data_IF_490987197832
#
_entry.id   IF_490987197832
#
_cell.length_a   1.000
_cell.length_b   1.000
_cell.length_c   1.000
_cell.angle_alpha   90.00
_cell.angle_beta   90.00
_cell.angle_gamma   90.00
#
_symmetry.space_group_name_H-M   'P 1'
#
loop_
_entity.id
_entity.type
_entity.pdbx_description
1 polymer ?
#
# COMPACT_ATOMS: atom_id res chain seq x y z
N UNK A 1 10.17 1.59 16.44
CA UNK A 1 9.80 0.49 15.81
C UNK A 1 8.63 0.30 16.93
N UNK A 2 7.44 0.82 16.44
CA UNK A 2 6.01 0.23 16.77
C UNK A 2 5.97 -0.87 17.23
N UNK A 3 5.62 -1.88 18.10
CA UNK A 3 5.07 -2.91 18.09
C UNK A 3 3.58 -2.97 18.08
N UNK A 4 3.45 -3.04 17.13
CA UNK A 4 2.02 -4.28 16.67
C UNK A 4 1.61 -4.87 17.77
N UNK A 5 0.31 -5.28 18.27
CA UNK A 5 -0.01 -6.39 18.89
C UNK A 5 0.14 -7.56 17.96
N UNK A 6 -0.30 -8.36 18.45
CA UNK A 6 -0.09 -10.06 17.14
C UNK A 6 -1.64 -9.92 16.37
N UNK A 7 -2.82 -9.39 16.94
CA UNK A 7 -3.64 -8.75 16.15
C UNK A 7 -3.62 -8.40 15.38
N UNK A 8 -3.27 -7.12 15.36
CA UNK A 8 -2.88 -5.80 14.50
C UNK A 8 -2.16 -6.83 13.07
N UNK A 9 -1.09 -7.07 13.79
CA UNK A 9 0.18 -8.05 13.15
C UNK A 9 -0.87 -9.27 12.01
N UNK A 10 -1.57 -10.09 12.82
CA UNK A 10 -3.00 -10.50 11.83
C UNK A 10 -3.52 -10.18 10.89
N UNK A 11 -4.37 -9.13 11.07
CA UNK A 11 -4.91 -8.20 10.17
C UNK A 11 -4.30 -7.69 9.12
N UNK A 12 -2.99 -7.56 9.50
CA UNK A 12 -1.94 -6.70 7.96
C UNK A 12 -1.93 -7.71 7.18
N UNK A 13 -1.99 -8.68 7.77
CA UNK A 13 -0.94 -10.24 6.74
C UNK A 13 -2.92 -10.77 5.78
N UNK A 14 -3.92 -11.16 6.92
CA UNK A 14 -5.01 -11.16 6.01
C UNK A 14 -5.60 -10.02 5.22
N UNK A 15 -5.47 -9.30 5.34
CA UNK A 15 -5.50 -8.04 3.83
C UNK A 15 -5.03 -7.63 3.39
N UNK A 16 -4.49 -8.85 2.66
CA UNK A 16 -2.86 -8.78 1.70
C UNK A 16 -1.85 -7.94 1.72
N UNK A 17 -1.56 -8.18 2.78
CA UNK A 17 -0.30 -6.93 3.72
C UNK A 17 -0.47 -6.01 4.00
N UNK A 18 -1.87 -5.42 4.01
CA UNK A 18 -2.57 -4.15 4.09
C UNK A 18 -2.75 -3.61 2.39
N UNK A 19 -2.63 -4.29 1.76
CA UNK A 19 -3.26 -3.72 0.26
C UNK A 19 -4.53 -3.46 0.02
N UNK A 20 -5.41 -4.27 0.80
CA UNK A 20 -7.27 -4.26 0.63
C UNK A 20 -7.39 -2.98 1.09
N UNK A 21 -6.74 -2.12 2.15
CA UNK A 21 -6.70 -0.76 2.42
C UNK A 21 -6.58 -0.06 1.42
N UNK A 22 -5.45 -0.33 0.78
CA UNK A 22 -5.18 0.89 -0.25
C UNK A 22 -4.15 1.92 0.71
N UNK A 23 -3.66 3.16 -0.02
CA UNK A 23 -2.54 3.76 0.59
C UNK A 23 -2.85 5.01 0.16
N UNK A 24 -2.66 6.12 0.70
CA UNK A 24 -2.00 7.55 0.72
C UNK A 24 -0.55 7.69 0.16
N UNK A 25 -0.98 8.62 -0.34
CA UNK A 25 0.25 9.00 -0.66
C UNK A 25 0.96 10.49 -0.62
N UNK A 26 1.67 10.70 0.32
CA UNK A 26 2.56 11.74 0.96
C UNK A 26 3.49 12.13 0.26
N UNK A 27 3.60 13.49 0.33
CA UNK A 27 5.11 14.26 -0.26
C UNK A 27 5.25 15.82 0.49
N UNK A 28 6.40 15.53 1.22
CA UNK A 28 6.45 16.89 2.25
C UNK A 28 5.19 17.56 3.39
N UNK A 29 5.02 16.27 3.65
CA UNK A 29 3.65 16.31 4.89
C UNK A 29 2.57 16.43 4.23
N UNK A 30 2.19 16.36 3.17
CA UNK A 30 0.94 16.88 2.52
C UNK A 30 0.22 15.84 1.65
N UNK A 31 -0.70 15.69 1.96
CA UNK A 31 -1.37 14.08 1.03
C UNK A 31 -2.01 14.65 -0.39
N UNK A 32 -1.67 13.50 -1.40
CA UNK A 32 -1.37 14.08 -2.99
C UNK A 32 -3.03 13.70 -3.17
N UNK A 33 -2.55 12.07 -2.77
CA UNK A 33 -3.90 11.19 -3.27
C UNK A 33 -4.25 10.25 -2.55
N UNK A 34 -5.31 9.00 -2.82
CA UNK A 34 -5.36 7.55 -2.05
C UNK A 34 -5.28 6.97 -3.55
N UNK A 35 -4.57 5.74 -3.01
CA UNK A 35 -4.75 4.44 -3.97
C UNK A 35 -5.40 3.60 -3.41
N UNK A 36 -6.49 3.02 -4.50
CA UNK A 36 -7.62 2.49 -4.02
C UNK A 36 -7.95 1.17 -5.21
N UNK A 37 -8.57 0.36 -4.63
CA UNK A 37 -9.08 -1.02 -5.80
C UNK A 37 -7.57 -1.55 -6.27
N UNK A 38 -7.02 -2.16 -5.40
CA UNK A 38 -5.85 -2.85 -5.38
C UNK A 38 -6.36 -4.15 -6.45
N UNK A 39 -5.17 -4.01 -7.71
CA UNK A 39 -5.92 -5.59 -8.36
C UNK A 39 -4.21 -5.94 -8.50
N UNK A 40 -3.84 -7.19 -8.18
CA UNK A 40 -2.68 -8.35 -8.55
C UNK A 40 -2.68 -8.04 -9.43
N UNK A 41 -1.21 -7.90 -10.08
CA UNK A 41 -0.87 -7.67 -11.67
C UNK A 41 0.29 -8.83 -11.33
N UNK A 42 1.31 -9.40 -12.71
CA UNK A 42 1.86 -9.97 -12.41
C UNK A 42 3.13 -9.58 -11.10
N UNK A 43 3.69 -11.06 -11.01
CA UNK A 43 4.73 -10.66 -9.75
C UNK A 43 5.45 -9.75 -9.11
N UNK A 44 4.20 -9.51 -8.01
CA UNK A 44 4.69 -8.41 -6.87
C UNK A 44 4.29 -6.88 -7.50
N UNK A 45 3.56 -6.69 -8.47
CA UNK A 45 3.34 -5.53 -8.92
C UNK A 45 1.57 -5.52 -8.63
N UNK A 46 0.80 -4.15 -7.86
CA UNK A 46 -0.56 -4.21 -7.48
C UNK A 46 -0.83 -3.10 -8.66
N UNK A 47 -1.62 -3.07 -9.60
CA UNK A 47 -2.54 -1.73 -9.98
C UNK A 47 -3.39 -1.59 -8.98
N UNK A 48 -3.25 -0.21 -8.84
CA UNK A 48 -4.09 0.79 -7.93
C UNK A 48 -5.14 2.13 -8.84
N UNK A 49 -6.15 2.39 -8.33
CA UNK A 49 -6.83 3.14 -8.71
C UNK A 49 -6.59 4.53 -8.33
N UNK A 50 -5.82 5.37 -8.95
CA UNK A 50 -5.53 6.62 -8.25
C UNK A 50 -6.77 8.36 -8.15
N UNK A 51 -7.14 8.23 -6.77
CA UNK A 51 -7.74 9.39 -6.26
C UNK A 51 -6.68 10.47 -6.40
N UNK A 52 -6.90 11.46 -6.95
CA UNK A 52 -6.80 12.69 -5.98
C UNK A 52 -7.24 13.34 -5.10
N UNK A 53 -6.82 13.89 -4.16
CA UNK A 53 -7.07 14.46 -2.97
C UNK A 53 -6.78 15.71 -2.73
N UNK A 54 -5.90 16.18 -3.39
CA UNK A 54 -5.20 18.15 -3.22
C UNK A 54 -6.50 18.72 -4.45
N UNK A 55 -6.72 19.75 -4.46
CA UNK A 55 -7.03 20.36 -5.37
C UNK A 55 -6.67 21.46 -5.84
N UNK A 56 -5.33 21.59 -6.34
CA UNK A 56 -4.51 21.94 -6.97
C UNK A 56 -4.08 21.12 -8.33
N UNK A 57 -4.69 21.89 -9.53
CA UNK A 57 -4.62 21.20 -10.91
C UNK A 57 -2.49 20.49 -11.09
N UNK A 58 -1.78 21.56 -10.49
CA UNK A 58 -0.52 20.86 -11.11
C UNK A 58 -0.50 19.95 -10.14
N UNK A 59 -0.80 19.33 -8.79
CA UNK A 59 -0.48 18.25 -8.20
C UNK A 59 -0.97 17.45 -9.28
N UNK A 60 -2.50 17.29 -9.58
CA UNK A 60 -3.09 16.62 -10.22
C UNK A 60 -2.50 15.97 -11.73
N UNK A 61 -2.31 16.96 -11.89
CA UNK A 61 -1.83 16.69 -13.60
C UNK A 61 -0.35 15.61 -13.72
N UNK A 62 0.35 16.23 -12.21
CA UNK A 62 1.75 15.62 -12.11
C UNK A 62 1.35 14.30 -11.74
N UNK A 63 0.72 14.04 -10.82
CA UNK A 63 0.28 12.84 -10.16
C UNK A 63 -0.23 11.38 -11.85
N UNK A 64 -0.12 11.92 -13.20
CA UNK A 64 -0.69 11.09 -14.17
C UNK A 64 1.01 11.40 -14.97
N UNK A 65 1.44 11.73 -14.73
CA UNK A 65 3.18 12.11 -15.52
C UNK A 65 3.59 10.70 -15.16
N UNK A 66 4.00 9.64 -16.55
CA UNK A 66 4.54 8.38 -16.70
C UNK A 66 5.99 8.44 -15.16
N UNK A 67 6.58 9.21 -15.06
CA UNK A 67 7.93 9.16 -14.51
C UNK A 67 7.49 9.73 -12.78
N UNK A 68 6.49 10.40 -12.40
CA UNK A 68 5.86 10.80 -11.28
C UNK A 68 6.62 9.85 -10.24
N UNK A 69 6.26 8.55 -10.02
CA UNK A 69 6.21 7.48 -8.97
C UNK A 69 7.35 6.76 -8.98
N UNK A 70 8.32 6.83 -9.67
CA UNK A 70 9.89 6.87 -9.47
C UNK A 70 10.79 7.63 -9.09
N UNK A 71 10.17 8.52 -8.16
CA UNK A 71 11.14 9.16 -7.49
C UNK A 71 10.88 9.04 -5.52
N UNK A 72 12.04 8.53 -4.97
CA UNK A 72 11.98 8.51 -3.57
C UNK A 72 11.14 9.58 -2.98
N UNK A 73 10.58 10.48 -3.45
CA UNK A 73 10.07 11.73 -2.22
C UNK A 73 8.96 10.66 -1.64
N UNK A 74 8.24 10.22 -2.42
CA UNK A 74 6.48 9.79 -2.36
C UNK A 74 6.69 8.97 -0.74
N UNK A 75 6.31 9.41 0.33
CA UNK A 75 5.85 8.00 1.23
C UNK A 75 4.18 7.39 1.02
N UNK A 76 4.00 6.45 1.39
CA UNK A 76 2.82 5.69 1.64
C UNK A 76 2.67 5.14 2.58
N UNK A 77 1.29 5.65 3.02
CA UNK A 77 0.97 5.39 4.50
C UNK A 77 -0.48 4.73 4.11
N UNK A 78 -0.24 3.71 5.24
CA UNK A 78 -1.92 2.76 5.06
C UNK A 78 -2.82 3.39 5.18
N UNK A 79 -4.18 2.96 4.69
CA UNK A 79 -5.04 4.21 5.29
C UNK A 79 -5.50 3.36 6.71
N UNK A 80 -5.67 2.40 6.98
CA UNK A 80 -6.30 1.32 8.28
C UNK A 80 -5.08 1.00 9.30
N UNK A 81 -3.48 1.39 8.31
CA UNK A 81 -2.91 1.01 9.10
C UNK A 81 -1.30 2.02 9.74
N UNK A 82 -2.32 3.33 9.93
CA UNK A 82 -1.48 4.99 9.61
C UNK A 82 -0.22 4.77 10.54
N UNK A 83 0.23 3.77 11.53
CA UNK A 83 1.75 3.70 11.67
C UNK A 83 2.70 3.26 10.55
N UNK A 84 1.82 2.55 9.39
CA UNK A 84 3.21 1.64 8.74
C UNK A 84 3.28 2.48 7.53
N UNK A 85 4.46 3.02 6.82
CA UNK A 85 4.94 4.43 5.82
C UNK A 85 5.95 3.38 5.62
N UNK A 86 5.55 3.01 4.27
CA UNK A 86 6.53 2.33 3.20
C UNK A 86 7.13 3.14 1.94
N UNK A 87 8.13 2.89 1.16
CA UNK A 87 8.46 3.18 0.03
C UNK A 87 7.90 2.53 -0.90
N UNK A 88 7.72 3.25 -2.49
CA UNK A 88 7.15 2.09 -3.04
C UNK A 88 7.20 3.23 -4.78
N UNK A 89 7.20 2.33 -5.91
CA UNK A 89 7.56 3.16 -6.32
C UNK A 89 6.74 2.40 -8.10
N UNK A 90 6.77 2.73 -8.77
CA UNK A 90 6.30 2.31 -10.22
C UNK A 90 5.66 3.19 -11.28
N UNK A 91 5.60 3.10 -12.68
CA UNK A 91 4.79 3.68 -13.72
C UNK A 91 3.31 3.74 -13.37
N UNK A 92 3.09 4.93 -13.94
CA UNK A 92 1.28 4.97 -14.38
C UNK A 92 0.99 4.17 -15.87
N UNK A 93 -0.15 3.40 -15.36
CA UNK A 93 -0.57 2.97 -16.45
C UNK A 93 -1.16 3.78 -17.68
N UNK A 94 -1.09 2.95 -18.59
CA UNK A 94 -1.56 3.73 -19.94
C UNK A 94 -2.64 4.22 -19.88
N UNK A 95 -4.34 4.27 -19.19
CA UNK A 95 -5.58 4.84 -19.21
C UNK A 95 -5.17 5.93 -18.10
N UNK A 96 -4.23 6.28 -17.64
CA UNK A 96 -3.88 7.84 -16.67
C UNK A 96 -4.73 7.71 -15.75
N UNK A 97 -5.64 6.41 -15.22
CA UNK A 97 -6.14 6.17 -13.83
C UNK A 97 -5.33 5.77 -12.76
N UNK A 98 -4.89 4.43 -13.31
CA UNK A 98 -3.89 3.96 -12.46
C UNK A 98 -2.60 3.78 -12.43
N UNK A 99 -2.09 3.47 -11.57
CA UNK A 99 -0.64 3.16 -11.08
C UNK A 99 -0.20 1.93 -10.95
N UNK A 100 0.99 1.28 -11.42
CA UNK A 100 1.62 0.00 -11.58
C UNK A 100 2.15 0.18 -9.94
N UNK A 101 2.24 -0.76 -8.91
CA UNK A 101 3.12 -0.03 -7.77
C UNK A 101 3.60 -1.18 -7.59
N UNK A 102 4.95 -0.97 -7.17
CA UNK A 102 5.76 -2.67 -6.73
C UNK A 102 6.39 -1.76 -4.93
N UNK A 103 6.75 -2.91 -4.31
CA UNK A 103 6.83 -2.90 -2.96
C UNK A 103 6.16 -2.63 -1.82
N UNK A 104 4.64 -2.18 -2.40
CA UNK A 104 3.14 -1.28 -1.49
C UNK A 104 2.73 -2.85 -0.76
N UNK A 105 3.51 -3.22 0.03
CA UNK A 105 2.70 -4.32 1.30
C UNK A 105 3.66 -4.19 2.83
N UNK A 106 2.88 -4.07 3.54
CA UNK A 106 3.70 -4.08 5.29
C UNK A 106 4.14 -5.49 5.51
N UNK A 107 5.07 -5.87 5.67
CA UNK A 107 5.67 -7.43 6.05
C UNK A 107 5.93 -7.44 7.86
N UNK A 108 5.06 -7.58 8.56
CA UNK A 108 4.78 -7.45 10.08
C UNK A 108 6.02 -8.51 10.50
N UNK A 109 6.60 -8.67 11.47
CA UNK A 109 7.56 -9.16 12.21
C UNK A 109 6.56 -10.56 13.56
N UNK A 110 7.12 -11.34 12.74
CA UNK A 110 6.36 -12.79 13.84
C UNK A 110 7.40 -13.70 14.76
N UNK A 111 7.01 -13.82 15.80
CA UNK A 111 8.14 -14.34 16.63
C UNK A 111 7.94 -16.01 16.62
N UNK A 112 8.66 -16.68 16.74
CA UNK A 112 8.77 -18.37 15.87
C UNK A 112 6.74 -18.87 16.77
N UNK A 113 6.53 -18.70 17.92
CA UNK A 113 5.51 -18.76 18.44
C UNK A 113 4.04 -18.17 17.75
N UNK A 114 4.39 -17.03 16.83
CA UNK A 114 3.34 -16.20 16.42
C UNK A 114 2.62 -16.88 15.26
N UNK A 115 4.12 -17.17 14.40
CA UNK A 115 4.05 -17.67 13.38
C UNK A 115 2.88 -19.71 13.22
N UNK A 116 3.13 -20.06 14.55
CA UNK A 116 2.85 -20.87 14.45
C UNK A 116 0.56 -21.07 14.71
N UNK A 117 0.68 -19.49 15.53
CA UNK A 117 -0.97 -19.01 15.40
C UNK A 117 -1.15 -18.72 13.82
N UNK A 118 -0.27 -18.27 13.46
CA UNK A 118 -0.91 -17.86 12.10
C UNK A 118 -0.68 -18.89 10.79
N UNK A 119 -0.38 -19.73 11.00
CA UNK A 119 -0.24 -20.84 10.23
C UNK A 119 -1.73 -21.26 10.46
N UNK A 120 -2.18 -21.52 11.74
CA UNK A 120 -3.25 -21.99 12.04
C UNK A 120 -5.03 -21.20 11.90
N UNK A 121 -4.74 -20.22 11.50
CA UNK A 121 -5.75 -19.17 11.34
C UNK A 121 -5.55 -19.20 9.79
N UNK A 122 -4.54 -19.12 8.97
CA UNK A 122 -4.76 -19.02 7.64
C UNK A 122 -5.10 -20.73 7.56
N UNK A 123 -4.86 -21.88 7.90
CA UNK A 123 -5.52 -22.89 7.84
C UNK A 123 -7.13 -23.24 7.77
N UNK A 124 -7.52 -22.51 8.89
CA UNK A 124 -8.93 -22.72 9.14
C UNK A 124 -9.72 -21.28 7.83
N UNK A 125 -9.11 -20.23 7.47
CA UNK A 125 -9.95 -19.31 6.97
C UNK A 125 -10.12 -20.20 5.47
N UNK A 126 -8.79 -20.96 4.82
CA UNK A 126 -9.43 -21.74 4.11
C UNK A 126 -10.08 -23.18 4.06
N UNK A 127 -10.78 -22.98 4.86
CA UNK A 127 -12.23 -24.23 4.85
C UNK A 127 -13.10 -23.48 4.85
#
# INVERSE_FOLDING_TARGET
MFSDDVETRLRIVESNYGREYGWYVERDGRRLAALTEPISSDMFWVRYRVEPVSSSADVINALFEDDYWCSPKYVFRNQQFPHHVIEGMGPVDSDRRHVMMRFLYIVPPFGRWERVRYFWRLWRAGR
#
